data_IF_658264456072
#
_entry.id   IF_658264456072
#
_cell.length_a   1.000
_cell.length_b   1.000
_cell.length_c   1.000
_cell.angle_alpha   90.00
_cell.angle_beta   90.00
_cell.angle_gamma   90.00
#
_symmetry.space_group_name_H-M   'P 1'
#
loop_
_entity.id
_entity.type
_entity.pdbx_description
1 polymer ?
#
# COMPACT_ATOMS: atom_id res chain seq x y z
N UNK A 1 -13.46 12.68 11.91
CA UNK A 1 -13.66 11.75 10.93
C UNK A 1 -12.86 11.48 9.45
N UNK A 2 -11.42 10.76 9.58
CA UNK A 2 -10.67 10.62 8.87
C UNK A 2 -11.43 10.02 7.77
N UNK A 3 -12.03 10.39 6.23
CA UNK A 3 -12.39 9.99 5.40
C UNK A 3 -12.15 8.27 4.61
N UNK A 4 -12.63 7.79 3.80
CA UNK A 4 -12.26 6.14 3.76
C UNK A 4 -10.90 6.65 2.70
N UNK A 5 -10.89 7.52 1.80
CA UNK A 5 -9.75 7.62 0.83
C UNK A 5 -8.87 8.45 2.24
N UNK A 6 -8.93 9.26 2.62
CA UNK A 6 -7.54 9.57 3.60
C UNK A 6 -6.95 8.15 4.74
N UNK A 7 -7.77 7.08 4.91
CA UNK A 7 -7.45 5.88 5.58
C UNK A 7 -6.58 5.14 4.57
N UNK A 8 -7.45 4.49 3.46
CA UNK A 8 -6.49 3.84 2.31
C UNK A 8 -5.17 4.44 1.88
N UNK A 9 -5.27 6.09 1.59
CA UNK A 9 -4.40 6.49 0.94
C UNK A 9 -2.89 6.27 2.01
N UNK A 10 -3.37 6.30 3.09
CA UNK A 10 -2.31 6.29 4.58
C UNK A 10 -1.44 4.70 4.63
N UNK A 11 -2.78 3.58 4.80
CA UNK A 11 -2.06 2.55 3.98
C UNK A 11 -1.78 2.27 3.36
N UNK A 12 -1.55 2.79 1.95
CA UNK A 12 -1.04 2.75 0.85
C UNK A 12 0.37 3.02 0.88
N UNK A 13 0.52 4.11 1.67
CA UNK A 13 2.18 4.61 2.22
C UNK A 13 2.79 3.76 2.92
N UNK A 14 2.04 3.21 3.88
CA UNK A 14 2.70 2.26 5.09
C UNK A 14 3.15 0.81 4.08
N UNK A 15 2.03 0.57 3.35
CA UNK A 15 2.23 -0.79 2.43
C UNK A 15 3.58 -0.93 1.86
N UNK A 16 3.91 0.26 0.98
CA UNK A 16 5.16 0.91 0.44
C UNK A 16 6.21 0.90 0.72
N UNK A 17 5.98 1.67 2.19
CA UNK A 17 7.07 1.58 3.42
C UNK A 17 7.23 0.43 3.83
N UNK A 18 6.53 -0.87 3.79
CA UNK A 18 7.32 -1.72 4.05
C UNK A 18 7.28 -3.02 3.07
N UNK A 19 7.10 -2.93 2.28
CA UNK A 19 8.12 -3.29 0.60
C UNK A 19 9.65 -2.85 0.63
N UNK A 20 9.60 -2.01 0.65
CA UNK A 20 10.77 -1.13 1.01
C UNK A 20 11.70 -1.69 1.82
N UNK A 21 11.12 -1.56 3.50
CA UNK A 21 12.12 -1.76 4.08
C UNK A 21 12.31 -3.77 3.74
N UNK A 22 11.57 -4.09 3.32
CA UNK A 22 11.56 -5.66 3.73
C UNK A 22 13.01 -6.30 2.51
N UNK A 23 12.76 -5.34 1.15
CA UNK A 23 13.86 -5.35 -0.27
C UNK A 23 15.02 -4.87 0.36
N UNK A 24 15.03 -4.14 1.05
CA UNK A 24 16.21 -3.39 1.84
C UNK A 24 16.90 -4.38 2.98
N UNK A 25 15.96 -5.20 4.00
CA UNK A 25 16.14 -6.56 4.90
C UNK A 25 17.01 -7.38 3.80
N UNK A 26 16.54 -7.46 2.90
CA UNK A 26 17.03 -8.97 1.87
C UNK A 26 16.06 -10.06 2.49
N UNK A 27 15.36 -10.23 3.01
CA UNK A 27 14.28 -10.89 3.25
C UNK A 27 13.07 -11.38 2.18
N UNK A 28 13.75 -12.02 1.06
CA UNK A 28 12.64 -12.46 0.09
C UNK A 28 11.28 -12.84 0.65
N UNK A 29 11.29 -13.60 1.37
CA UNK A 29 9.85 -14.19 2.25
C UNK A 29 8.86 -13.05 2.44
N UNK A 30 9.44 -11.86 3.23
CA UNK A 30 8.84 -10.85 3.66
C UNK A 30 8.47 -10.09 2.23
N UNK A 31 9.52 -9.68 1.37
CA UNK A 31 9.47 -8.57 0.51
C UNK A 31 8.09 -9.64 -0.56
N UNK A 32 7.88 -10.89 -0.33
CA UNK A 32 6.83 -11.33 -1.14
C UNK A 32 5.40 -11.07 -0.65
N UNK A 33 5.39 -10.96 0.72
CA UNK A 33 4.30 -11.10 2.11
C UNK A 33 3.88 -9.25 1.97
N UNK A 34 4.93 -8.68 1.96
CA UNK A 34 4.50 -6.84 1.84
C UNK A 34 3.91 -6.81 0.49
N UNK A 35 4.35 -7.56 -0.90
CA UNK A 35 3.74 -7.26 -2.13
C UNK A 35 2.56 -7.69 -2.04
N UNK A 36 2.05 -9.05 -1.68
CA UNK A 36 0.98 -9.00 -1.80
C UNK A 36 -0.20 -8.18 -0.61
N UNK A 37 -0.11 -7.34 0.46
CA UNK A 37 -0.39 -6.39 1.14
C UNK A 37 -0.52 -5.61 0.24
N UNK A 38 0.30 -4.75 -0.60
CA UNK A 38 -0.07 -3.86 -1.30
C UNK A 38 -0.73 -4.17 -2.24
N UNK A 39 -0.62 -4.86 -3.06
CA UNK A 39 -1.29 -4.83 -4.20
C UNK A 39 -3.10 -5.19 -3.12
N UNK A 40 -3.33 -5.83 -2.36
CA UNK A 40 -4.52 -5.85 -1.71
C UNK A 40 -5.15 -4.32 -1.21
N UNK A 41 -4.40 -3.72 -1.21
CA UNK A 41 -4.41 -2.15 -0.68
C UNK A 41 -4.76 -1.16 -1.66
N UNK A 42 -4.31 -1.12 -3.13
CA UNK A 42 -4.22 -0.94 -4.28
C UNK A 42 -5.48 -1.36 -4.95
N UNK A 43 -5.91 -2.44 -5.27
CA UNK A 43 -7.66 -2.94 -5.51
C UNK A 43 -8.36 -2.55 -4.75
N UNK A 44 -8.26 -2.40 -3.18
CA UNK A 44 -9.24 -1.75 -1.95
C UNK A 44 -9.76 -0.67 -2.94
N UNK A 45 -8.07 0.22 -3.09
CA UNK A 45 -8.37 1.87 -3.51
C UNK A 45 -9.14 2.30 -5.02
N UNK A 46 -9.01 1.13 -5.78
CA UNK A 46 -9.40 1.22 -7.03
C UNK A 46 -11.11 0.94 -6.85
N UNK A 47 -11.04 -0.01 -5.97
CA UNK A 47 -12.45 -0.86 -6.27
C UNK A 47 -13.31 0.56 -5.73
N UNK A 48 -12.84 1.20 -5.01
CA UNK A 48 -13.85 2.72 -4.19
C UNK A 48 -13.06 4.09 -4.66
N UNK A 49 -12.04 3.85 -6.20
CA UNK A 49 -12.42 5.17 -6.46
C UNK A 49 -11.46 5.96 -5.91
N UNK A 50 -10.54 5.76 -4.76
CA UNK A 50 -9.63 6.31 -4.03
C UNK A 50 -8.32 6.66 -4.99
N UNK A 51 -7.57 7.53 -5.51
CA UNK A 51 -6.46 7.63 -6.55
C UNK A 51 -5.47 7.14 -5.84
N UNK A 52 -4.20 6.64 -6.29
CA UNK A 52 -3.63 5.98 -5.55
C UNK A 52 -2.00 6.55 -5.65
N UNK A 53 -1.87 7.17 -6.94
CA UNK A 53 -1.09 8.61 -7.64
C UNK A 53 -1.59 9.46 -7.13
N UNK A 54 -0.68 10.62 -7.50
CA UNK A 54 -0.85 11.75 -7.29
C UNK A 54 -1.52 12.19 -8.38
N UNK A 55 -2.43 11.77 -9.22
CA UNK A 55 -3.27 12.55 -9.94
C UNK A 55 -4.17 13.51 -9.37
N UNK A 56 -3.60 14.75 -8.95
CA UNK A 56 -4.45 15.72 -8.58
C UNK A 56 -4.62 16.79 -9.80
#
# INVERSE_FOLDING_TARGET
MEDFAGTVRRRLREARRAVQAAKESGDAYELQVRTADLEDVLRLAEEHGVPVDGDD
#
